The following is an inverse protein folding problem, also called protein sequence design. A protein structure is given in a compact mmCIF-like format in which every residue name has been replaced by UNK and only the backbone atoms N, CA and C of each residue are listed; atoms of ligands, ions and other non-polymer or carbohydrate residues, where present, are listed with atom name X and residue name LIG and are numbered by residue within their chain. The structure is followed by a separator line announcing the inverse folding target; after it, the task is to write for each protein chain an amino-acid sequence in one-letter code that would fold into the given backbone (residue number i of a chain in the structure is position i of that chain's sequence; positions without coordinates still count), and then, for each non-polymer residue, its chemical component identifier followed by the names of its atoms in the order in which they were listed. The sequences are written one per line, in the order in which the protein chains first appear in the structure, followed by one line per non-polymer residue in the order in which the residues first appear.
data_IF_131736951812
#
_entry.id   IF_131736951812
#
_cell.length_a   1.000
_cell.length_b   1.000
_cell.length_c   1.000
_cell.angle_alpha   90.00
_cell.angle_beta   90.00
_cell.angle_gamma   90.00
#
_symmetry.space_group_name_H-M   'P 1'
#
loop_
_entity.id
_entity.type
_entity.pdbx_description
1 polymer ?
#
# COMPACT_ATOMS: atom_id res chain seq x y z
N UNK A 1 -0.71 -6.74 -2.82
CA UNK A 1 -0.92 -6.38 -3.81
C UNK A 1 -1.34 -7.64 -4.75
N UNK A 2 0.02 -8.02 -4.95
CA UNK A 2 -0.44 -9.04 -6.13
C UNK A 2 -1.77 -9.92 -5.52
N UNK A 3 -1.50 -10.63 -4.44
CA UNK A 3 -3.07 -11.78 -3.87
C UNK A 3 -4.41 -10.27 -4.48
N UNK A 4 -4.32 -8.96 -4.25
CA UNK A 4 -5.54 -8.09 -4.39
C UNK A 4 -5.59 -7.97 -5.94
N UNK A 5 -4.79 -8.07 -6.56
CA UNK A 5 -4.70 -8.20 -7.77
C UNK A 5 -5.15 -9.31 -8.88
N UNK A 6 -4.94 -10.50 -8.42
CA UNK A 6 -5.10 -11.51 -8.71
C UNK A 6 -6.82 -12.09 -8.43
N UNK A 7 -7.51 -11.44 -7.03
CA UNK A 7 -8.64 -11.26 -6.61
C UNK A 7 -9.63 -10.73 -7.36
N UNK A 8 -8.89 -9.45 -7.63
CA UNK A 8 -10.05 -8.61 -8.32
C UNK A 8 -10.00 -8.85 -9.85
N UNK A 9 -8.99 -9.52 -10.56
CA UNK A 9 -9.07 -10.03 -11.72
C UNK A 9 -9.91 -11.36 -11.81
N UNK A 10 -10.44 -12.11 -10.52
CA UNK A 10 -10.54 -13.26 -10.89
C UNK A 10 -12.66 -13.16 -10.33
N UNK A 11 -12.70 -12.04 -9.92
CA UNK A 11 -14.00 -11.52 -9.36
C UNK A 11 -14.17 -11.43 -10.47
N UNK A 12 -13.60 -10.15 -11.47
CA UNK A 12 -14.49 -9.77 -13.04
C UNK A 12 -14.33 -10.62 -14.07
N UNK A 13 -13.88 -11.79 -14.08
CA UNK A 13 -13.51 -12.69 -14.82
C UNK A 13 -14.94 -14.42 -14.31
N UNK A 14 -14.29 -14.44 -13.29
CA UNK A 14 -15.95 -15.28 -12.95
C UNK A 14 -17.07 -14.89 -13.16
N UNK A 15 -17.86 -13.60 -13.00
CA UNK A 15 -18.91 -12.73 -13.04
C UNK A 15 -19.05 -12.69 -14.57
N UNK A 16 -17.67 -12.87 -15.64
CA UNK A 16 -17.87 -12.23 -17.11
C UNK A 16 -18.56 -13.76 -17.84
N UNK A 17 -18.09 -14.83 -16.84
CA UNK A 17 -18.66 -16.53 -17.53
C UNK A 17 -20.23 -16.52 -16.94
N UNK A 18 -20.80 -15.72 -16.14
CA UNK A 18 -22.50 -15.68 -15.77
C UNK A 18 -22.94 -14.76 -16.15
N UNK A 19 -23.06 -14.30 -17.57
CA UNK A 19 -23.62 -13.34 -19.20
C UNK A 19 -24.99 -13.67 -18.60
N UNK A 20 -26.01 -15.05 -17.99
CA UNK A 20 -27.13 -15.05 -17.49
C UNK A 20 -27.94 -14.24 -16.79
N UNK A 21 -27.21 -13.31 -15.62
CA UNK A 21 -28.06 -12.82 -14.81
C UNK A 21 -27.85 -11.53 -15.18
N UNK A 22 -27.61 -11.34 -16.39
CA UNK A 22 -27.63 -9.65 -16.90
C UNK A 22 -26.87 -8.54 -16.23
N UNK A 23 -25.71 -8.99 -15.15
CA UNK A 23 -24.48 -8.54 -14.31
C UNK A 23 -23.30 -7.92 -15.64
N UNK A 24 -23.01 -6.95 -15.88
CA UNK A 24 -21.87 -6.86 -16.50
C UNK A 24 -20.92 -6.55 -15.43
N UNK A 25 -18.98 -7.09 -15.72
CA UNK A 25 -18.07 -6.87 -14.60
C UNK A 25 -17.18 -5.80 -15.63
N UNK A 26 -16.32 -5.76 -14.52
CA UNK A 26 -15.21 -4.70 -15.08
C UNK A 26 -14.57 -5.05 -16.42
N UNK A 27 -14.51 -6.51 -16.17
CA UNK A 27 -13.61 -7.10 -17.56
C UNK A 27 -14.49 -6.54 -18.92
N UNK A 28 -15.41 -7.03 -19.21
CA UNK A 28 -16.45 -7.15 -19.84
C UNK A 28 -16.32 -5.39 -20.38
N UNK A 29 -17.33 -4.54 -19.52
CA UNK A 29 -17.12 -3.08 -19.70
C UNK A 29 -15.71 -2.37 -20.16
N UNK A 30 -14.82 -2.70 -19.58
CA UNK A 30 -13.54 -2.11 -19.95
C UNK A 30 -12.74 -2.96 -21.50
N UNK A 31 -13.57 -4.45 -22.13
CA UNK A 31 -13.43 -4.85 -22.93
C UNK A 31 -12.03 -5.41 -23.33
N UNK A 32 -11.95 -6.32 -22.06
CA UNK A 32 -10.67 -6.57 -21.52
C UNK A 32 -10.15 -8.23 -22.16
N UNK A 33 -11.45 -8.72 -22.48
CA UNK A 33 -11.31 -10.32 -23.32
C UNK A 33 -10.09 -10.25 -24.04
N UNK A 34 -10.35 -9.00 -25.35
CA UNK A 34 -8.77 -9.38 -26.29
C UNK A 34 -7.46 -8.29 -25.90
N UNK A 35 -7.23 -8.76 -24.88
CA UNK A 35 -5.67 -7.68 -24.40
C UNK A 35 -5.38 -8.57 -23.70
N UNK A 36 -4.03 -8.77 -24.04
CA UNK A 36 -2.92 -9.54 -23.11
C UNK A 36 -3.00 -10.19 -21.81
N UNK A 37 -2.34 -10.97 -21.20
CA UNK A 37 -2.77 -11.75 -19.63
C UNK A 37 -1.82 -10.63 -19.24
N UNK A 38 -0.42 -9.85 -19.52
CA UNK A 38 0.40 -8.75 -19.10
C UNK A 38 -0.40 -7.65 -18.76
N UNK A 39 -1.11 -6.89 -19.45
CA UNK A 39 -2.48 -5.94 -19.54
C UNK A 39 -3.47 -6.28 -18.56
N UNK A 40 -3.87 -7.05 -18.38
CA UNK A 40 -5.07 -7.46 -17.59
C UNK A 40 -4.40 -7.73 -16.25
N UNK A 41 -2.90 -8.14 -16.23
CA UNK A 41 -2.59 -8.23 -14.97
C UNK A 41 -2.17 -6.74 -14.26
N UNK A 42 -1.66 -6.23 -15.23
CA UNK A 42 -1.16 -4.48 -15.02
C UNK A 42 -2.21 -3.74 -14.73
N UNK A 43 -3.29 -3.62 -15.13
CA UNK A 43 -4.14 -2.62 -14.94
C UNK A 43 -4.80 -2.93 -13.68
N UNK A 44 -4.91 -4.88 -13.23
CA UNK A 44 -4.90 -4.87 -11.89
C UNK A 44 -4.75 -5.18 -10.64
N UNK A 45 -3.36 -5.18 -11.16
CA UNK A 45 -2.35 -4.22 -10.08
C UNK A 45 -2.13 -2.92 -10.16
N UNK A 46 -2.30 -1.89 -10.80
CA UNK A 46 -2.90 -0.74 -10.82
C UNK A 46 -3.85 -0.09 -10.09
N UNK A 47 -5.31 -0.92 -9.94
CA UNK A 47 -5.85 -1.01 -9.78
C UNK A 47 -6.00 -1.06 -7.81
N UNK A 48 -5.32 -2.54 -7.66
CA UNK A 48 -5.34 -2.56 -6.42
C UNK A 48 -4.08 -1.70 -5.78
N UNK A 49 -3.11 -1.35 -6.43
CA UNK A 49 -2.59 -0.26 -5.62
C UNK A 49 -3.41 1.08 -5.65
N UNK A 50 -3.82 1.68 -6.63
CA UNK A 50 -4.81 3.25 -6.35
C UNK A 50 -5.43 2.92 -4.53
N UNK A 51 -6.14 1.35 -4.24
CA UNK A 51 -6.53 1.32 -2.63
C UNK A 51 -5.93 1.72 -2.05
N UNK A 52 -4.37 1.65 -1.81
CA UNK A 52 -3.69 2.38 -0.59
C UNK A 52 -2.81 3.38 -0.95
N UNK A 53 -2.96 4.32 -2.16
CA UNK A 53 -2.92 5.80 -2.24
C UNK A 53 -3.86 6.09 -3.06
N UNK A 54 -4.71 6.88 -2.81
CA UNK A 54 -5.53 7.35 -3.94
C UNK A 54 -5.23 8.16 -5.22
N UNK A 55 -5.19 7.23 -6.38
CA UNK A 55 -4.75 7.70 -7.60
C UNK A 55 -6.11 7.38 -8.78
N UNK A 56 -5.83 8.27 -9.59
CA UNK A 56 -6.83 7.89 -10.77
C UNK A 56 -6.63 6.77 -11.10
N UNK A 57 -7.40 5.63 -11.78
CA UNK A 57 -8.02 4.50 -11.66
C UNK A 57 -9.62 4.37 -13.14
N UNK A 58 -8.97 4.16 -14.00
CA UNK A 58 -10.44 3.45 -15.14
C UNK A 58 -11.06 2.77 -14.89
N UNK A 59 -10.40 1.50 -14.25
CA UNK A 59 -11.31 0.52 -13.80
C UNK A 59 -12.07 0.80 -12.48
N UNK A 60 -13.32 0.78 -12.65
CA UNK A 60 -13.97 0.97 -11.40
C UNK A 60 -14.98 -0.48 -11.86
N UNK A 61 -15.33 -0.80 -9.97
CA UNK A 61 -16.68 -2.09 -10.05
C UNK A 61 -17.97 -1.11 -10.22
N UNK A 62 -18.41 -2.61 -10.89
CA UNK A 62 -19.76 -2.29 -11.60
C UNK A 62 -20.61 -3.20 -11.47
N UNK A 63 -20.41 -4.10 -10.15
CA UNK A 63 -21.38 -4.91 -9.66
C UNK A 63 -21.26 -4.83 -8.22
N UNK A 64 -22.39 -5.86 -7.98
CA UNK A 64 -22.53 -5.65 -6.19
C UNK A 64 -21.53 -6.50 -5.67
N UNK A 65 -21.07 -7.58 -6.40
CA UNK A 65 -19.80 -7.84 -5.47
C UNK A 65 -17.79 -7.76 -5.93
N UNK A 66 -17.84 -6.82 -7.16
CA UNK A 66 -16.93 -6.12 -7.57
C UNK A 66 -16.83 -4.98 -6.10
N UNK A 67 -18.03 -4.41 -6.03
CA UNK A 67 -18.36 -2.99 -5.01
C UNK A 67 -17.99 -3.52 -3.88
N UNK A 68 -18.53 -4.53 -3.08
CA UNK A 68 -18.57 -5.19 -1.97
C UNK A 68 -16.92 -5.72 -1.39
N UNK A 69 -16.41 -5.76 -2.80
CA UNK A 69 -14.82 -6.64 -2.52
C UNK A 69 -14.24 -5.77 -2.08
N UNK A 70 -14.42 -4.33 -3.41
CA UNK A 70 -13.59 -2.91 -3.40
C UNK A 70 -13.82 -1.95 -2.02
N UNK A 71 -14.81 -1.94 -0.95
CA UNK A 71 -14.99 -1.94 -0.36
C UNK A 71 -14.31 -2.29 1.02
N UNK A 72 -14.27 -3.46 1.08
CA UNK A 72 -13.60 -4.69 2.05
C UNK A 72 -11.50 -4.04 1.65
N UNK A 73 -11.17 -4.45 0.47
CA UNK A 73 -9.95 -4.09 0.39
C UNK A 73 -9.52 -2.55 0.75
N UNK A 74 -10.35 -1.70 0.61
CA UNK A 74 -10.48 -0.31 0.98
C UNK A 74 -9.78 -0.59 2.49
N UNK A 75 -10.86 -0.89 2.82
CA UNK A 75 -10.68 -0.93 5.21
C UNK A 75 -9.05 -1.52 4.93
N UNK A 76 -9.31 -2.48 4.86
CA UNK A 76 -7.34 -3.04 4.94
C UNK A 76 -6.43 -2.24 4.60
N UNK A 77 -6.59 -1.75 3.33
CA UNK A 77 -6.12 -0.34 2.70
C UNK A 77 -5.43 0.50 3.59
N UNK A 78 -6.38 1.25 4.35
CA UNK A 78 -6.65 2.16 5.30
C UNK A 78 -5.79 1.59 6.57
N UNK A 79 -5.85 0.73 6.80
CA UNK A 79 -5.28 0.54 8.30
C UNK A 79 -4.03 -0.13 8.19
N UNK A 80 -3.50 -0.92 6.73
CA UNK A 80 -2.35 -1.22 6.45
C UNK A 80 -1.70 0.23 6.37
N UNK A 81 -1.99 0.82 5.61
CA UNK A 81 -1.42 2.57 5.18
C UNK A 81 -0.98 2.99 6.53
N UNK A 82 -1.81 3.24 7.45
CA UNK A 82 -1.63 3.99 8.74
C UNK A 82 -0.43 3.19 9.23
N UNK A 83 -0.50 1.97 9.36
CA UNK A 83 0.70 1.10 10.28
C UNK A 83 1.78 1.34 9.56
N UNK A 84 1.83 1.30 8.09
CA UNK A 84 3.31 1.31 7.41
C UNK A 84 3.77 3.26 7.93
N UNK A 85 2.80 3.91 8.20
CA UNK A 85 3.77 5.55 8.20
C UNK A 85 3.78 5.23 9.57
N UNK A 86 2.94 4.95 10.91
CA UNK A 86 3.65 4.72 12.04
C UNK A 86 4.80 4.08 11.80
N UNK A 87 5.09 2.87 11.47
CA UNK A 87 6.44 2.62 11.64
C UNK A 87 7.61 3.05 10.82
N UNK A 88 7.13 3.81 9.56
CA UNK A 88 8.12 4.71 9.29
C UNK A 88 8.33 6.24 10.09
N UNK A 89 7.63 6.56 11.10
CA UNK A 89 7.58 7.75 11.54
C UNK A 89 8.82 7.09 12.83
N UNK A 90 8.30 6.20 13.32
CA UNK A 90 9.16 5.83 14.77
C UNK A 90 10.43 5.30 14.22
N UNK A 91 10.95 4.22 13.25
CA UNK A 91 12.15 4.19 12.48
C UNK A 91 12.91 5.62 12.25
N UNK A 92 11.89 6.66 11.79
CA UNK A 92 12.47 7.95 11.54
C UNK A 92 13.27 9.01 13.13
N UNK A 93 11.76 8.51 14.28
CA UNK A 93 12.34 8.72 15.74
C UNK A 93 13.55 7.92 16.57
N UNK A 94 13.76 6.94 16.15
CA UNK A 94 14.92 6.27 16.33
C UNK A 94 16.19 6.33 15.93
N UNK A 95 16.23 6.35 14.44
CA UNK A 95 17.44 7.23 14.01
C UNK A 95 18.18 8.84 14.48
N UNK A 96 16.73 9.41 14.71
CA UNK A 96 17.37 10.49 15.15
C UNK A 96 17.81 10.80 17.09
N UNK A 97 16.90 9.88 17.65
CA UNK A 97 17.24 9.74 19.16
C UNK A 97 19.21 8.72 18.98
N UNK A 98 19.24 7.73 18.04
CA UNK A 98 20.73 7.41 18.00
C UNK A 98 21.61 8.39 17.42
N UNK A 99 21.53 9.64 16.81
CA UNK A 99 22.34 10.88 16.05
C UNK A 99 22.45 11.89 18.26
N UNK A 100 21.59 11.71 18.17
CA UNK A 100 21.28 12.71 19.27
C UNK A 100 22.01 12.01 20.91
N UNK A 101 21.94 10.77 21.06
CA UNK A 101 22.50 9.82 22.27
C UNK A 101 23.81 10.11 21.76
N UNK A 102 24.70 10.00 20.62
CA UNK A 102 26.62 9.85 20.55
C UNK A 102 26.91 11.41 20.69
N UNK A 103 25.95 12.32 20.35
CA UNK A 103 26.11 13.94 20.33
C UNK A 103 26.33 14.21 22.04
N UNK A 104 24.91 13.49 23.19
CA UNK A 104 25.00 13.50 24.19
C UNK A 104 26.11 12.59 25.33
N UNK A 105 26.40 11.82 24.78
CA UNK A 105 27.77 10.79 25.00
C UNK A 105 28.88 11.73 25.02
N UNK A 106 29.15 11.92 23.67
CA UNK A 106 30.55 12.87 23.44
C UNK A 106 30.76 14.47 24.49
N UNK A 107 29.51 14.66 24.71
CA UNK A 107 29.00 16.42 25.84
C UNK A 107 29.25 15.68 26.53
N UNK A 108 29.05 14.58 27.36
CA UNK A 108 29.38 14.05 28.66
C UNK A 108 30.84 13.74 29.00
N UNK A 109 31.28 13.22 28.22
CA UNK A 109 32.91 12.71 27.88
C UNK A 109 33.72 14.41 28.11
N UNK A 110 33.17 15.01 27.36
CA UNK A 110 33.94 16.28 27.37
C UNK A 110 33.83 17.13 28.16
N UNK A 111 32.84 16.83 29.29
CA UNK A 111 32.58 17.46 30.57
C UNK A 111 33.80 16.91 31.62
N UNK A 112 33.29 15.70 31.69
CA UNK A 112 33.82 14.77 32.82
C UNK A 112 35.86 14.75 32.21
N UNK A 113 36.09 15.30 31.18
CA UNK A 113 37.64 15.32 31.08
C UNK A 113 38.28 16.67 31.52
N UNK A 114 37.13 17.61 30.98
CA UNK A 114 37.16 19.08 31.71
C UNK A 114 37.76 18.83 33.29
N UNK A 115 36.12 18.47 33.97
CA UNK A 115 36.00 18.62 35.32
C UNK A 115 37.61 17.49 36.44
N UNK A 116 38.01 16.23 35.14
CA UNK A 116 39.70 15.65 36.18
C UNK A 116 40.52 16.90 35.58
N UNK A 117 40.36 17.86 35.09
CA UNK A 117 41.84 18.63 34.76
C UNK A 117 42.40 17.74 33.80
N UNK A 118 42.08 16.87 33.14
CA UNK A 118 43.09 16.36 32.01
C UNK A 118 42.85 17.38 30.48
N UNK A 119 44.12 18.28 30.92
CA UNK A 119 44.60 18.96 29.98
C UNK A 119 44.91 18.47 28.49
N UNK A 120 44.28 19.10 27.48
CA UNK A 120 44.53 18.91 25.62
C UNK A 120 45.62 17.61 25.61
#
# INVERSE_FOLDING_TARGET
NHIVACCWYGIGEMGADNIEAGQSTWVIENRMEGRTLMYKYSTSLHWSLTQFTPASMEVVPINVMERTFSVIVLLFALLTFSSFVSILTASMAELRNISSDETRQFWLLRRYLRDWHVSR
#
